data_IF_087965697667
#
_entry.id   IF_087965697667
#
_cell.length_a   1.000
_cell.length_b   1.000
_cell.length_c   1.000
_cell.angle_alpha   90.00
_cell.angle_beta   90.00
_cell.angle_gamma   90.00
#
_symmetry.space_group_name_H-M   'P 1'
#
loop_
_entity.id
_entity.type
_entity.pdbx_description
1 polymer ?
#
# COMPACT_ATOMS: atom_id res chain seq x y z
N UNK A 1 39.13 -35.83 2.52
CA UNK A 1 39.06 -35.38 1.24
C UNK A 1 40.48 -34.64 0.82
N UNK A 2 41.33 -35.44 -0.07
CA UNK A 2 42.00 -34.51 -0.38
C UNK A 2 41.76 -33.85 -1.42
N UNK A 3 42.47 -32.33 -1.47
CA UNK A 3 41.96 -31.07 -2.40
C UNK A 3 42.46 -31.81 -3.85
N UNK A 4 43.37 -32.52 -3.99
CA UNK A 4 44.00 -33.06 -5.15
C UNK A 4 42.74 -33.76 -6.05
N UNK A 5 41.79 -34.32 -5.38
CA UNK A 5 40.70 -35.36 -5.64
C UNK A 5 39.99 -34.61 -6.51
N UNK A 6 39.43 -33.01 -5.87
CA UNK A 6 39.03 -32.13 -6.23
C UNK A 6 38.84 -31.58 -7.56
N UNK A 7 40.01 -31.51 -7.73
CA UNK A 7 41.06 -30.99 -8.86
C UNK A 7 40.36 -31.56 -10.21
N UNK A 8 40.94 -32.87 -9.79
CA UNK A 8 40.72 -34.15 -10.83
C UNK A 8 39.23 -33.99 -11.04
N UNK A 9 38.11 -34.33 -10.59
CA UNK A 9 36.92 -34.21 -10.81
C UNK A 9 36.34 -33.10 -11.43
N UNK A 10 36.48 -31.75 -11.13
CA UNK A 10 36.32 -30.83 -11.41
C UNK A 10 36.88 -30.47 -13.24
N UNK A 11 38.22 -30.77 -13.44
CA UNK A 11 38.42 -30.83 -14.14
C UNK A 11 38.14 -32.22 -15.49
N UNK A 12 37.74 -33.30 -15.16
CA UNK A 12 36.84 -33.55 -15.74
C UNK A 12 35.29 -33.76 -16.22
N UNK A 13 34.83 -33.01 -14.85
CA UNK A 13 33.55 -32.59 -15.16
C UNK A 13 33.48 -31.54 -16.51
N UNK A 14 34.26 -30.44 -16.19
CA UNK A 14 34.45 -29.55 -17.64
C UNK A 14 34.46 -29.87 -19.09
N UNK A 15 35.37 -31.04 -19.26
CA UNK A 15 35.83 -31.69 -20.05
C UNK A 15 34.50 -32.57 -20.99
N UNK A 16 34.06 -33.40 -19.71
CA UNK A 16 32.85 -34.15 -20.19
C UNK A 16 31.26 -32.70 -20.50
N UNK A 17 31.59 -31.19 -20.32
CA UNK A 17 30.51 -30.07 -20.25
C UNK A 17 31.06 -30.03 -22.00
N UNK A 18 32.15 -30.00 -22.29
CA UNK A 18 32.56 -29.78 -23.33
C UNK A 18 32.28 -30.50 -24.76
N UNK A 19 32.58 -31.89 -24.52
CA UNK A 19 32.09 -33.08 -25.01
C UNK A 19 30.32 -32.98 -25.59
N UNK A 20 29.43 -33.02 -24.65
CA UNK A 20 28.21 -32.89 -24.76
C UNK A 20 27.71 -31.10 -24.96
N UNK A 21 28.41 -30.59 -25.58
CA UNK A 21 27.98 -29.09 -25.60
C UNK A 21 26.55 -28.96 -26.01
N UNK A 22 26.08 -29.56 -26.76
CA UNK A 22 24.66 -29.20 -26.98
C UNK A 22 23.55 -29.58 -26.30
N UNK A 23 23.73 -30.70 -25.39
CA UNK A 23 23.07 -30.86 -24.26
C UNK A 23 23.20 -29.96 -22.99
N UNK A 24 24.24 -29.19 -22.90
CA UNK A 24 25.16 -28.19 -22.14
C UNK A 24 24.03 -27.20 -22.06
N UNK A 25 24.04 -27.14 -23.67
CA UNK A 25 23.80 -25.43 -24.14
C UNK A 25 21.68 -25.78 -23.49
N UNK A 26 21.17 -26.78 -24.19
CA UNK A 26 20.19 -27.00 -23.78
C UNK A 26 19.71 -26.66 -22.37
N UNK A 27 20.75 -27.22 -21.33
CA UNK A 27 19.89 -27.22 -20.19
C UNK A 27 20.47 -26.11 -19.19
N UNK A 28 21.35 -25.30 -19.99
CA UNK A 28 21.57 -23.50 -19.40
C UNK A 28 20.41 -23.12 -20.00
N UNK A 29 20.00 -23.23 -21.45
CA UNK A 29 18.51 -22.44 -21.53
C UNK A 29 17.40 -22.86 -21.20
N UNK A 30 17.67 -23.73 -20.95
CA UNK A 30 16.06 -24.22 -19.64
C UNK A 30 16.01 -23.55 -18.18
N UNK A 31 17.56 -23.66 -17.68
CA UNK A 31 17.28 -22.82 -16.91
C UNK A 31 17.09 -21.25 -16.62
N UNK A 32 17.48 -21.06 -18.01
CA UNK A 32 18.02 -19.48 -18.11
C UNK A 32 16.04 -19.07 -17.89
N UNK A 33 15.32 -19.82 -18.74
CA UNK A 33 13.97 -19.26 -19.69
C UNK A 33 13.08 -19.65 -17.59
N UNK A 34 13.44 -20.57 -16.40
CA UNK A 34 12.96 -21.05 -15.58
C UNK A 34 13.33 -19.30 -14.44
N UNK A 35 14.24 -19.47 -14.32
CA UNK A 35 14.91 -18.29 -13.69
C UNK A 35 14.07 -16.61 -14.21
N UNK A 36 14.14 -16.47 -15.38
CA UNK A 36 13.70 -15.20 -16.19
C UNK A 36 12.30 -15.47 -15.66
N UNK A 37 11.11 -16.39 -15.74
CA UNK A 37 9.72 -17.06 -15.58
C UNK A 37 9.79 -16.40 -13.93
N UNK A 38 10.58 -16.75 -13.47
CA UNK A 38 10.63 -16.59 -11.69
C UNK A 38 10.30 -15.28 -11.51
N UNK A 39 11.77 -14.64 -12.32
CA UNK A 39 11.79 -12.81 -11.65
C UNK A 39 10.79 -12.41 -12.19
N UNK A 40 9.87 -12.46 -14.11
CA UNK A 40 9.07 -11.77 -14.01
C UNK A 40 7.68 -12.04 -13.19
N UNK A 41 7.45 -13.18 -12.70
CA UNK A 41 6.44 -13.04 -11.85
C UNK A 41 6.60 -12.58 -10.81
N UNK A 42 7.81 -12.61 -9.96
CA UNK A 42 7.77 -11.71 -8.79
C UNK A 42 7.60 -10.66 -8.92
N UNK A 43 7.86 -9.37 -10.40
CA UNK A 43 7.77 -8.57 -10.44
C UNK A 43 6.19 -7.63 -10.63
N UNK A 44 5.68 -9.10 -11.17
CA UNK A 44 4.44 -8.65 -11.39
C UNK A 44 3.41 -8.45 -9.82
N UNK A 45 4.04 -9.72 -8.94
CA UNK A 45 3.76 -9.69 -7.98
C UNK A 45 3.65 -7.90 -7.12
N UNK A 46 5.04 -7.60 -7.32
CA UNK A 46 5.09 -6.32 -6.17
C UNK A 46 4.44 -5.61 -7.11
N UNK A 47 3.98 -4.94 -7.87
CA UNK A 47 3.39 -4.26 -8.78
C UNK A 47 2.04 -3.89 -8.44
N UNK A 48 1.60 -5.53 -8.77
CA UNK A 48 -0.25 -5.60 -8.23
C UNK A 48 -0.16 -5.32 -6.78
N UNK A 49 0.44 -5.78 -6.32
CA UNK A 49 0.33 -5.03 -4.75
C UNK A 49 0.11 -3.53 -4.82
N UNK A 50 1.03 -2.85 -5.21
CA UNK A 50 1.34 -1.33 -5.40
C UNK A 50 0.16 -0.70 -6.34
N UNK A 51 -0.70 -1.53 -7.44
CA UNK A 51 -1.58 -1.25 -8.15
C UNK A 51 -3.01 -1.29 -7.57
N UNK A 52 -3.02 -2.09 -6.77
CA UNK A 52 -3.85 -2.73 -6.08
C UNK A 52 -4.40 -1.52 -4.62
N UNK A 53 -2.69 -1.07 -4.39
CA UNK A 53 -2.90 -0.02 -3.06
C UNK A 53 -3.50 1.19 -3.60
N UNK A 54 -2.89 1.52 -4.66
CA UNK A 54 -3.60 2.52 -5.52
C UNK A 54 -4.52 2.95 -5.67
N UNK A 55 -5.35 1.91 -6.29
CA UNK A 55 -6.75 1.67 -6.08
C UNK A 55 -7.75 1.97 -5.48
N UNK A 56 -7.17 1.38 -4.17
CA UNK A 56 -7.57 1.48 -3.04
C UNK A 56 -7.85 2.59 -2.44
N UNK A 57 -6.84 3.50 -2.79
CA UNK A 57 -6.82 4.76 -1.92
C UNK A 57 -7.67 5.60 -2.93
N UNK A 58 -7.95 5.61 -4.59
CA UNK A 58 -9.06 6.31 -4.97
C UNK A 58 -10.80 6.46 -4.72
N UNK A 59 -11.03 4.55 -3.92
CA UNK A 59 -12.01 4.37 -3.17
C UNK A 59 -12.19 5.00 -1.87
N UNK A 60 -11.94 6.13 -1.25
CA UNK A 60 -11.58 6.45 -0.05
C UNK A 60 -12.51 7.77 -0.30
N UNK A 61 -12.93 8.25 0.88
CA UNK A 61 -13.98 8.81 1.60
C UNK A 61 -13.17 9.69 2.92
N UNK A 62 -12.93 10.92 3.10
CA UNK A 62 -12.56 11.98 3.98
C UNK A 62 -13.17 11.90 4.95
N UNK A 63 -13.66 11.69 6.23
CA UNK A 63 -14.70 12.41 7.29
C UNK A 63 -14.14 13.42 8.44
N UNK A 64 -13.89 14.38 8.15
CA UNK A 64 -14.02 15.35 9.61
C UNK A 64 -14.40 15.12 10.94
N UNK A 65 -13.60 15.35 11.71
CA UNK A 65 -14.68 14.59 13.33
C UNK A 65 -14.28 16.51 13.54
N UNK A 66 -15.39 16.72 14.23
CA UNK A 66 -15.34 18.12 15.38
C UNK A 66 -13.98 18.01 15.94
N UNK A 67 -13.02 18.91 15.41
CA UNK A 67 -12.35 19.62 16.62
C UNK A 67 -12.02 19.61 18.34
N UNK A 68 -13.59 19.89 18.63
CA UNK A 68 -13.91 19.37 20.17
C UNK A 68 -15.08 18.31 20.41
N UNK A 69 -14.87 17.16 19.63
CA UNK A 69 -15.58 16.19 19.84
C UNK A 69 -14.44 15.55 21.10
N UNK A 70 -15.27 14.83 22.02
CA UNK A 70 -14.66 13.82 22.80
C UNK A 70 -14.25 12.67 22.27
N UNK A 71 -13.55 11.55 23.08
CA UNK A 71 -13.06 10.69 22.81
C UNK A 71 -14.76 9.23 22.73
N UNK A 72 -15.04 9.66 23.19
CA UNK A 72 -16.75 9.03 22.67
C UNK A 72 -17.53 9.03 21.76
N UNK A 73 -17.36 10.41 21.30
CA UNK A 73 -17.52 11.35 20.03
C UNK A 73 -16.93 10.60 18.55
N UNK A 74 -15.69 10.23 18.69
CA UNK A 74 -14.85 10.13 18.25
C UNK A 74 -15.67 8.41 17.74
N UNK A 75 -15.41 7.69 19.06
CA UNK A 75 -15.76 6.23 19.02
C UNK A 75 -17.30 6.04 17.88
N UNK A 76 -18.17 7.09 18.60
CA UNK A 76 -19.23 6.82 18.06
C UNK A 76 -19.43 6.83 16.45
N UNK A 77 -18.51 7.95 16.01
CA UNK A 77 -18.83 8.32 14.68
C UNK A 77 -18.08 6.98 14.25
N UNK A 78 -16.70 6.91 14.73
CA UNK A 78 -15.98 5.17 13.84
C UNK A 78 -17.21 3.93 13.84
N UNK A 79 -17.80 3.79 15.21
CA UNK A 79 -19.37 2.55 14.75
C UNK A 79 -19.99 2.90 13.93
N UNK A 80 -20.81 4.41 13.51
CA UNK A 80 -21.79 4.25 12.30
C UNK A 80 -21.22 4.42 11.57
N UNK A 81 -19.84 5.15 11.14
CA UNK A 81 -19.31 4.67 10.00
C UNK A 81 -18.84 3.40 9.49
N UNK A 82 -18.55 2.90 10.19
CA UNK A 82 -18.33 1.37 10.03
C UNK A 82 -19.62 0.10 9.68
N UNK A 83 -20.51 0.50 10.00
CA UNK A 83 -21.82 -0.14 10.58
C UNK A 83 -22.88 0.74 8.94
N UNK A 84 -22.19 1.08 8.08
CA UNK A 84 -22.66 1.44 6.98
C UNK A 84 -22.71 0.75 6.02
N UNK A 85 -23.57 0.05 5.20
CA UNK A 85 -23.40 -0.53 4.22
C UNK A 85 -22.97 -0.39 2.54
N UNK A 86 -21.80 -0.94 1.94
CA UNK A 86 -20.96 -0.40 1.44
C UNK A 86 -19.74 0.59 1.66
N UNK A 87 -19.93 0.15 2.90
CA UNK A 87 -18.16 0.66 3.81
C UNK A 87 -17.58 -0.86 3.69
N UNK A 88 -16.04 -0.94 3.27
CA UNK A 88 -15.41 -1.87 3.39
C UNK A 88 -14.18 -1.72 4.50
N UNK A 89 -14.02 -0.20 4.54
CA UNK A 89 -12.75 -0.04 5.66
C UNK A 89 -12.64 1.17 6.39
N UNK A 90 -12.28 1.45 7.71
CA UNK A 90 -13.08 2.91 8.63
C UNK A 90 -11.72 2.60 9.37
N UNK A 91 -10.64 3.24 8.99
CA UNK A 91 -9.42 4.14 9.51
C UNK A 91 -9.59 5.88 9.73
N UNK A 92 -8.96 5.44 11.48
CA UNK A 92 -8.89 6.59 12.15
C UNK A 92 -7.56 7.32 12.21
N UNK A 93 -7.42 8.55 11.78
CA UNK A 93 -6.07 9.03 11.64
C UNK A 93 -6.58 10.24 12.59
N UNK A 94 -5.06 10.03 13.73
CA UNK A 94 -5.30 11.42 14.51
C UNK A 94 -4.82 12.53 13.96
N UNK A 95 -4.48 13.71 14.61
CA UNK A 95 -3.91 14.78 13.50
C UNK A 95 -2.00 14.54 13.70
N UNK A 96 -1.96 13.94 15.02
CA UNK A 96 -0.23 13.45 14.62
C UNK A 96 0.20 12.76 13.51
N UNK A 97 -0.90 11.83 13.32
CA UNK A 97 -0.60 10.73 12.17
C UNK A 97 -0.93 11.71 10.39
N UNK A 98 -1.68 12.30 10.29
CA UNK A 98 -2.00 12.60 9.34
C UNK A 98 -0.69 13.66 9.10
N UNK A 99 -0.30 14.52 9.96
CA UNK A 99 1.18 15.36 10.21
C UNK A 99 1.73 14.38 9.60
N UNK A 100 2.26 13.16 10.37
CA UNK A 100 3.18 12.32 9.63
C UNK A 100 2.96 11.56 9.02
N UNK A 101 2.10 11.56 8.26
CA UNK A 101 1.91 11.07 6.75
C UNK A 101 2.28 12.13 5.70
N UNK A 102 2.16 13.68 5.77
CA UNK A 102 2.49 14.55 4.98
C UNK A 102 4.02 15.01 5.33
N UNK A 103 4.71 14.60 6.09
CA UNK A 103 6.15 14.57 6.30
C UNK A 103 6.98 13.31 5.47
N UNK A 104 5.69 12.52 5.14
CA UNK A 104 6.63 10.88 4.58
C UNK A 104 6.57 11.40 3.43
N UNK A 105 4.85 12.01 2.84
CA UNK A 105 4.82 12.18 0.91
C UNK A 105 6.04 13.51 0.69
N UNK A 106 6.22 14.45 1.52
CA UNK A 106 7.09 15.55 1.38
C UNK A 106 8.50 15.94 2.18
N UNK A 107 9.01 14.41 1.75
CA UNK A 107 9.97 14.36 2.68
C UNK A 107 11.42 15.36 2.24
N UNK A 108 11.58 15.88 1.34
CA UNK A 108 12.28 17.35 1.26
C UNK A 108 11.81 18.40 1.73
N UNK A 109 10.55 18.31 2.22
CA UNK A 109 10.02 19.37 3.29
C UNK A 109 9.94 19.36 4.63
N UNK A 110 9.97 18.08 4.92
CA UNK A 110 10.00 17.62 6.18
C UNK A 110 10.37 18.34 6.95
N UNK A 111 11.42 19.38 7.23
CA UNK A 111 12.17 20.29 8.02
C UNK A 111 10.71 21.16 8.28
N UNK A 112 10.07 21.78 7.50
CA UNK A 112 9.02 22.63 7.46
C UNK A 112 7.85 22.36 8.24
N UNK A 113 7.68 21.21 8.20
CA UNK A 113 6.77 20.40 8.95
C UNK A 113 6.60 20.37 10.05
N UNK A 114 8.18 19.88 10.65
CA UNK A 114 8.16 19.89 11.90
C UNK A 114 7.93 21.15 13.35
N UNK A 115 7.48 22.25 12.52
CA UNK A 115 7.24 23.79 13.00
C UNK A 115 5.66 23.28 13.55
N UNK A 116 5.10 22.71 13.04
CA UNK A 116 3.89 22.21 12.75
C UNK A 116 3.71 20.74 13.92
N UNK A 117 4.60 20.58 14.77
CA UNK A 117 4.32 19.68 16.38
C UNK A 117 4.16 20.50 16.95
N UNK A 118 4.20 21.19 17.29
CA UNK A 118 3.70 22.16 18.67
C UNK A 118 2.24 22.86 18.54
N UNK A 119 1.95 23.40 17.10
CA UNK A 119 0.70 23.97 16.60
C UNK A 119 -0.24 23.60 15.54
N UNK A 120 -0.76 21.71 15.53
CA UNK A 120 -0.91 21.43 14.34
C UNK A 120 -1.81 21.78 13.69
N UNK A 121 -2.19 22.27 12.56
CA UNK A 121 -3.15 22.59 11.65
C UNK A 121 -4.23 21.56 11.35
N UNK A 122 -3.53 20.57 11.19
CA UNK A 122 -4.56 19.39 10.38
C UNK A 122 -5.87 18.51 11.55
N UNK A 123 -6.45 18.73 11.08
CA UNK A 123 -7.88 17.81 11.85
C UNK A 123 -7.89 16.10 11.65
N UNK A 124 -8.11 15.67 12.85
CA UNK A 124 -8.21 14.29 13.01
C UNK A 124 -9.45 13.89 11.48
N UNK A 125 -9.38 12.44 11.02
CA UNK A 125 -10.71 12.23 10.05
C UNK A 125 -10.45 10.69 10.14
N UNK A 126 -11.54 10.22 10.30
CA UNK A 126 -11.77 9.01 9.50
C UNK A 126 -11.64 8.91 7.96
N UNK A 127 -10.72 7.36 7.51
CA UNK A 127 -10.69 7.43 6.20
C UNK A 127 -12.06 6.22 6.13
N UNK A 128 -12.54 6.13 4.94
CA UNK A 128 -13.44 5.43 4.65
C UNK A 128 -13.37 4.59 3.43
N UNK A 129 -12.61 3.14 3.68
CA UNK A 129 -12.95 2.93 1.74
C UNK A 129 -14.29 2.12 1.61
N UNK A 130 -14.62 2.46 0.33
CA UNK A 130 -16.23 1.79 -0.19
C UNK A 130 -15.68 0.80 -0.88
N UNK A 131 -16.47 -0.62 -0.91
CA UNK A 131 -16.65 -1.16 -1.68
C UNK A 131 -17.32 -1.25 -3.25
N UNK A 132 -17.33 -0.28 -3.66
CA UNK A 132 -18.04 0.45 -4.78
C UNK A 132 -18.11 1.92 -4.58
N UNK A 133 -17.49 2.20 -6.04
CA UNK A 133 -17.65 3.88 -6.11
C UNK A 133 -18.68 4.45 -6.40
N UNK A 134 -19.78 3.38 -7.03
CA UNK A 134 -21.14 3.97 -7.78
C UNK A 134 -22.10 4.47 -6.41
N UNK A 135 -21.54 3.97 -4.89
CA UNK A 135 -22.64 4.20 -3.82
C UNK A 135 -22.21 5.69 -3.37
N UNK A 136 -20.73 6.11 -3.64
CA UNK A 136 -20.28 6.95 -3.35
C UNK A 136 -20.82 8.34 -2.38
N UNK A 137 -21.86 8.49 -3.55
CA UNK A 137 -22.71 10.13 -3.50
C UNK A 137 -23.69 9.37 -2.60
N UNK A 138 -24.46 8.28 -2.53
CA UNK A 138 -25.64 7.44 -1.45
C UNK A 138 -25.10 7.66 -0.23
N UNK A 139 -23.85 7.16 0.24
CA UNK A 139 -22.99 6.99 1.40
C UNK A 139 -22.45 8.53 2.13
N UNK A 140 -22.27 9.30 1.01
CA UNK A 140 -21.85 10.52 1.57
C UNK A 140 -23.10 11.08 2.38
N UNK A 141 -24.45 11.41 1.46
CA UNK A 141 -25.70 11.93 2.19
C UNK A 141 -25.74 11.03 3.27
N UNK A 142 -25.83 9.75 4.04
CA UNK A 142 -25.53 9.21 4.89
C UNK A 142 -25.13 9.83 6.21
N UNK A 143 -23.79 9.83 5.52
CA UNK A 143 -22.59 10.43 6.84
C UNK A 143 -22.86 11.85 7.14
N UNK A 144 -23.56 12.90 6.09
CA UNK A 144 -24.09 14.19 6.46
C UNK A 144 -24.86 14.19 7.63
N UNK A 145 -25.68 13.08 7.80
CA UNK A 145 -26.46 12.67 8.96
C UNK A 145 -25.94 12.23 10.70
N UNK A 146 -24.78 11.98 10.32
CA UNK A 146 -23.83 11.81 12.14
C UNK A 146 -23.18 12.70 12.47
N UNK A 147 -24.24 12.75 13.96
CA UNK A 147 -23.36 13.58 14.63
C UNK A 147 -21.90 13.40 14.89
N UNK A 148 -21.44 14.73 14.46
CA UNK A 148 -20.04 15.20 15.23
C UNK A 148 -19.30 14.74 14.21
N UNK A 149 -20.24 15.01 12.97
CA UNK A 149 -18.84 15.16 11.16
C UNK A 149 -19.27 16.07 10.75
N UNK A 150 -18.04 16.89 10.63
CA UNK A 150 -18.33 18.68 10.08
C UNK A 150 -18.47 18.69 8.58
N UNK A 151 -17.04 17.24 7.96
CA UNK A 151 -17.53 17.67 6.82
C UNK A 151 -16.80 16.50 5.98
N UNK A 152 -17.03 15.90 4.65
CA UNK A 152 -16.56 14.96 3.84
C UNK A 152 -16.20 15.62 2.34
N UNK A 153 -15.13 15.07 2.28
CA UNK A 153 -14.31 15.52 1.14
C UNK A 153 -14.32 14.26 0.45
N UNK A 154 -15.03 13.98 -0.69
CA UNK A 154 -14.70 12.75 -1.69
C UNK A 154 -13.54 13.52 -2.37
N UNK A 155 -12.58 12.61 -2.74
CA UNK A 155 -11.00 13.05 -3.94
C UNK A 155 -11.68 12.34 -4.91
N UNK A 156 -12.89 13.09 -5.47
CA UNK A 156 -13.38 13.16 -7.04
C UNK A 156 -12.27 14.23 -7.18
N UNK A 157 -11.05 14.09 -8.10
CA UNK A 157 -10.21 14.60 -8.73
C UNK A 157 -11.43 15.64 -10.04
N UNK A 158 -11.92 16.63 -9.18
CA UNK A 158 -11.98 17.25 -10.47
C UNK A 158 -10.77 18.19 -10.77
N UNK A 159 -10.02 17.89 -12.37
CA UNK A 159 -10.13 18.86 -13.07
C UNK A 159 -9.42 18.10 -14.04
#
# INVERSE_FOLDING_TARGET
>A
MKISTFGFLTRRGVRNLGKHWAMTIACIASLSVCMTLNIFASLIEVNVDSMVSYLGSQNEMVVYVDPEADDATIQSVGNALSGTAGVSRVQYMSKEDVLNQYKGYMSDYAALLNEFENDNPFKANYRVSLSDLSQMETISKQFENISGCLLYTSDASDD
#
